data_IF_751858243025
#
_entry.id   IF_751858243025
#
_cell.length_a   1.000
_cell.length_b   1.000
_cell.length_c   1.000
_cell.angle_alpha   90.00
_cell.angle_beta   90.00
_cell.angle_gamma   90.00
#
_symmetry.space_group_name_H-M   'P 1'
#
loop_
_entity.id
_entity.type
_entity.pdbx_description
1 polymer ?
#
# COMPACT_ATOMS: atom_id res chain seq x y z
N UNK A 1 13.71 0.70 18.88
CA UNK A 1 13.60 2.06 19.90
C UNK A 1 12.09 2.82 19.10
N UNK A 2 12.47 2.55 17.57
CA UNK A 2 11.40 3.78 16.98
C UNK A 2 10.00 2.91 17.06
N UNK A 3 9.75 1.65 17.12
CA UNK A 3 8.20 1.05 17.43
C UNK A 3 7.48 1.63 18.85
N UNK A 4 8.19 1.62 19.30
CA UNK A 4 8.06 2.67 20.87
C UNK A 4 7.63 3.83 20.74
N UNK A 5 8.29 4.52 19.92
CA UNK A 5 7.47 6.33 19.76
C UNK A 5 6.81 6.64 19.30
N UNK A 6 6.71 5.64 17.79
CA UNK A 6 5.52 5.65 17.39
C UNK A 6 4.06 6.13 17.94
N UNK A 7 4.02 4.66 18.65
CA UNK A 7 3.22 4.50 19.21
C UNK A 7 2.87 5.45 20.42
N UNK A 8 3.90 6.29 20.80
CA UNK A 8 2.95 7.15 21.94
C UNK A 8 2.44 8.79 20.98
N UNK A 9 3.13 8.77 19.72
CA UNK A 9 2.25 9.76 18.72
C UNK A 9 1.01 9.07 18.51
N UNK A 10 0.88 7.73 18.09
CA UNK A 10 -0.26 7.10 17.69
C UNK A 10 -1.48 7.38 19.09
N UNK A 11 -1.07 7.62 19.92
CA UNK A 11 -2.18 7.27 21.29
C UNK A 11 -2.53 8.90 21.46
N UNK A 12 -1.79 10.03 20.93
CA UNK A 12 -1.87 11.54 20.97
C UNK A 12 -3.14 11.74 19.68
N UNK A 13 -2.41 11.41 18.63
CA UNK A 13 -3.07 11.61 17.23
C UNK A 13 -4.30 11.22 17.39
N UNK A 14 -5.51 12.27 17.14
CA UNK A 14 -6.92 11.75 16.83
C UNK A 14 -7.07 10.68 15.68
N UNK A 15 -7.87 9.19 16.10
CA UNK A 15 -8.48 8.39 15.40
C UNK A 15 -8.64 9.44 13.22
N UNK A 16 -8.10 8.46 12.69
CA UNK A 16 -8.49 9.09 11.19
C UNK A 16 -10.47 9.35 11.22
N UNK A 17 -10.49 10.48 10.86
CA UNK A 17 -12.02 10.64 10.62
C UNK A 17 -12.84 10.61 9.40
N UNK A 18 -13.60 9.44 9.11
CA UNK A 18 -13.63 9.05 7.82
C UNK A 18 -14.61 9.92 7.44
N UNK A 19 -15.17 11.20 7.79
CA UNK A 19 -15.54 12.13 7.20
C UNK A 19 -14.66 13.50 6.45
N UNK A 20 -13.47 13.27 7.77
CA UNK A 20 -12.64 14.62 6.90
C UNK A 20 -12.05 14.27 5.61
N UNK A 21 -11.74 12.81 6.01
CA UNK A 21 -10.87 11.92 4.63
C UNK A 21 -12.01 11.75 3.30
N UNK A 22 -12.65 11.86 3.36
CA UNK A 22 -14.06 11.46 2.26
C UNK A 22 -13.92 12.97 1.58
N UNK A 23 -14.11 14.13 2.67
CA UNK A 23 -14.07 15.17 2.14
C UNK A 23 -12.76 15.83 1.49
N UNK A 24 -11.59 15.34 2.16
CA UNK A 24 -10.22 16.00 1.57
C UNK A 24 -10.14 15.33 0.16
N UNK A 25 -10.51 13.41 -0.04
CA UNK A 25 -10.74 13.28 -1.28
C UNK A 25 -11.28 13.90 -2.36
N UNK A 26 -12.77 14.36 -1.35
CA UNK A 26 -13.61 15.30 -3.20
C UNK A 26 -12.79 16.52 -3.20
N UNK A 27 -11.60 17.34 -2.22
CA UNK A 27 -11.54 18.22 -2.46
C UNK A 27 -10.20 17.93 -3.92
N UNK A 28 -9.53 16.35 -3.40
CA UNK A 28 -8.32 16.84 -4.55
C UNK A 28 -8.45 15.98 -5.66
N UNK A 29 -9.62 15.10 -6.04
CA UNK A 29 -9.68 14.58 -7.48
C UNK A 29 -9.79 15.52 -8.89
N UNK A 30 -10.71 16.79 -8.27
CA UNK A 30 -10.48 17.58 -9.21
C UNK A 30 -9.30 18.33 -9.57
N UNK A 31 -8.34 18.26 -8.57
CA UNK A 31 -7.42 18.98 -9.03
C UNK A 31 -6.04 17.94 -9.40
N UNK A 32 -6.54 16.52 -9.14
CA UNK A 32 -5.67 16.00 -9.78
C UNK A 32 -6.05 15.59 -11.85
N UNK A 33 -7.16 16.13 -11.68
CA UNK A 33 -7.87 15.41 -13.40
C UNK A 33 -7.65 17.02 -14.14
N UNK A 34 -7.47 18.08 -13.12
CA UNK A 34 -6.88 19.51 -13.70
C UNK A 34 -5.75 19.54 -14.10
N UNK A 35 -4.65 18.55 -13.88
CA UNK A 35 -2.97 18.21 -13.88
C UNK A 35 -3.20 17.32 -15.04
N UNK A 36 -4.11 16.70 -15.65
CA UNK A 36 -4.03 15.33 -16.25
C UNK A 36 -3.77 14.08 -16.09
N UNK A 37 -3.94 13.77 -14.64
CA UNK A 37 -3.65 12.74 -13.92
C UNK A 37 -5.16 11.99 -14.23
N UNK A 38 -5.11 11.13 -15.17
CA UNK A 38 -6.31 10.13 -15.44
C UNK A 38 -6.41 8.56 -14.23
N UNK A 39 -5.08 8.61 -13.68
CA UNK A 39 -5.04 7.14 -13.45
C UNK A 39 -3.80 7.28 -11.83
N UNK A 40 -4.45 6.66 -10.61
CA UNK A 40 -3.34 6.72 -9.62
C UNK A 40 -3.18 5.40 -9.33
N UNK A 41 -2.36 4.79 -8.13
CA UNK A 41 -1.91 4.00 -7.53
C UNK A 41 -1.96 4.16 -6.25
N UNK A 42 -2.90 3.80 -5.50
CA UNK A 42 -3.23 4.33 -4.11
C UNK A 42 -2.40 3.37 -3.07
N UNK A 43 -2.10 3.52 -1.97
CA UNK A 43 -1.58 2.27 -1.24
C UNK A 43 -1.60 2.84 0.25
N UNK A 44 -3.47 2.00 0.38
CA UNK A 44 -3.97 2.63 1.48
C UNK A 44 -4.45 1.14 1.72
N UNK A 45 -5.18 1.22 2.93
CA UNK A 45 -5.90 0.05 3.96
C UNK A 45 -7.43 -0.26 3.22
N UNK A 46 -8.11 -1.06 3.44
CA UNK A 46 -9.60 -1.42 3.40
C UNK A 46 -10.42 -0.58 3.33
N UNK A 47 -10.32 0.70 4.68
CA UNK A 47 -11.25 1.66 4.17
C UNK A 47 -11.19 2.47 3.28
N UNK A 48 -9.92 3.08 2.82
CA UNK A 48 -9.55 3.85 1.47
C UNK A 48 -10.46 3.29 0.33
N UNK A 49 -10.25 1.77 0.14
CA UNK A 49 -10.69 1.08 -0.84
C UNK A 49 -12.34 1.04 -0.66
N UNK A 50 -12.54 0.90 0.68
CA UNK A 50 -14.27 1.28 0.23
C UNK A 50 -14.89 2.47 0.51
N UNK A 51 -13.97 3.89 0.63
CA UNK A 51 -14.39 5.43 0.58
C UNK A 51 -14.61 4.89 -1.26
N UNK A 52 -13.59 4.83 -2.04
CA UNK A 52 -12.93 4.59 -3.31
C UNK A 52 -14.10 4.11 -4.08
N UNK A 53 -14.72 2.88 -3.16
CA UNK A 53 -16.18 2.21 -4.04
C UNK A 53 -17.43 2.71 -3.94
N UNK A 54 -17.74 3.68 -2.74
CA UNK A 54 -18.77 4.63 -2.31
C UNK A 54 -18.70 5.79 -3.37
N UNK A 55 -17.29 6.47 -3.61
CA UNK A 55 -17.43 7.30 -4.65
C UNK A 55 -17.37 6.90 -6.12
N UNK A 56 -17.14 5.42 -6.17
CA UNK A 56 -17.41 5.11 -7.60
C UNK A 56 -18.79 4.83 -7.88
N UNK A 57 -19.56 4.33 -7.17
CA UNK A 57 -20.89 4.16 -7.07
C UNK A 57 -22.11 5.62 -7.20
N UNK A 58 -21.44 6.55 -6.36
CA UNK A 58 -21.60 7.58 -6.36
C UNK A 58 -21.62 8.53 -7.60
N UNK A 59 -20.31 8.13 -8.98
CA UNK A 59 -20.10 8.84 -9.64
C UNK A 59 -19.19 10.06 -9.27
N UNK A 60 -18.51 10.12 -8.38
CA UNK A 60 -17.56 10.93 -7.90
C UNK A 60 -16.20 11.00 -7.78
N UNK A 61 -15.57 9.41 -8.26
CA UNK A 61 -14.24 8.97 -8.59
C UNK A 61 -13.32 10.01 -9.65
N UNK A 62 -14.00 9.98 -10.60
CA UNK A 62 -13.71 11.09 -11.37
C UNK A 62 -11.60 10.92 -11.73
N UNK A 63 -11.33 9.77 -11.42
CA UNK A 63 -9.97 8.76 -11.90
C UNK A 63 -10.25 7.39 -11.40
N UNK A 64 -9.24 6.81 -12.45
CA UNK A 64 -9.27 5.66 -12.22
C UNK A 64 -7.99 5.28 -10.96
N UNK A 65 -8.46 4.37 -10.26
CA UNK A 65 -7.76 3.72 -8.78
C UNK A 65 -7.26 2.67 -8.64
N UNK A 66 -5.97 2.05 -9.04
CA UNK A 66 -6.03 1.03 -8.99
C UNK A 66 -5.30 0.97 -7.44
N UNK A 67 -6.44 0.18 -6.23
CA UNK A 67 -5.58 -0.23 -4.88
C UNK A 67 -4.50 -1.22 -4.88
N UNK A 68 -3.06 -1.06 -4.26
CA UNK A 68 -2.24 -1.26 -3.71
C UNK A 68 -2.44 -2.16 -2.24
N UNK A 69 -2.63 -3.02 -1.74
CA UNK A 69 -3.31 -3.29 -0.32
C UNK A 69 -2.20 -3.46 0.64
N UNK A 70 -2.36 -3.65 1.64
CA UNK A 70 -1.28 -4.30 2.52
C UNK A 70 -1.16 -5.41 2.56
N UNK A 71 0.41 -6.39 2.97
CA UNK A 71 0.46 -7.54 2.59
C UNK A 71 -0.40 -8.47 3.87
N UNK A 72 -1.21 -7.86 4.80
CA UNK A 72 -1.48 -8.19 6.23
C UNK A 72 -3.23 -8.99 5.35
N UNK A 73 -3.95 -8.43 4.56
CA UNK A 73 -5.47 -8.77 4.02
C UNK A 73 -5.01 -9.56 2.62
N UNK A 74 -3.60 -10.48 2.74
CA UNK A 74 -3.58 -10.99 1.24
C UNK A 74 -4.35 -12.43 1.95
N UNK A 75 -4.30 -12.72 2.82
CA UNK A 75 -4.72 -13.83 3.39
C UNK A 75 -6.70 -13.78 2.85
N UNK A 76 -6.83 -12.66 3.48
CA UNK A 76 -8.20 -12.35 3.28
C UNK A 76 -8.69 -12.19 1.71
N UNK A 77 -7.99 -12.06 1.18
CA UNK A 77 -8.36 -11.37 -0.36
C UNK A 77 -8.47 -12.90 -1.27
N UNK A 78 -7.46 -13.91 -0.65
CA UNK A 78 -7.36 -14.90 -1.60
C UNK A 78 -8.57 -15.96 -1.35
N UNK A 79 -8.71 -15.69 -0.12
CA UNK A 79 -10.53 -16.56 0.24
C UNK A 79 -11.39 -16.35 -0.83
N UNK A 80 -11.68 -14.68 -0.83
CA UNK A 80 -12.76 -14.02 -1.23
C UNK A 80 -12.58 -14.16 -2.95
N UNK A 81 -11.45 -14.03 -3.72
CA UNK A 81 -10.84 -14.78 -4.77
C UNK A 81 -11.31 -16.02 -5.17
N UNK A 82 -11.11 -16.96 -4.16
CA UNK A 82 -11.55 -18.69 -4.12
C UNK A 82 -13.20 -18.34 -4.41
N UNK A 83 -13.32 -17.50 -3.57
CA UNK A 83 -15.06 -18.05 -3.31
C UNK A 83 -15.89 -17.21 -4.71
N UNK A 84 -15.15 -16.35 -5.42
CA UNK A 84 -15.45 -15.46 -6.08
C UNK A 84 -14.63 -15.65 -7.32
N UNK A 85 -14.68 -16.35 -7.75
CA UNK A 85 -14.48 -16.16 -9.46
C UNK A 85 -14.91 -15.32 -10.22
N UNK A 86 -13.78 -13.87 -10.17
CA UNK A 86 -14.28 -12.75 -10.69
C UNK A 86 -14.68 -12.44 -12.08
N UNK A 87 -15.63 -13.05 -12.80
CA UNK A 87 -15.92 -12.90 -13.88
C UNK A 87 -15.73 -11.99 -14.22
N UNK A 88 -14.92 -11.34 -15.03
CA UNK A 88 -15.08 -10.24 -15.50
C UNK A 88 -15.75 -9.67 -16.14
N UNK A 89 -16.56 -9.11 -15.28
CA UNK A 89 -17.31 -7.85 -15.77
C UNK A 89 -16.81 -6.76 -16.13
N UNK A 90 -16.91 -6.30 -17.79
CA UNK A 90 -16.42 -5.44 -18.54
C UNK A 90 -17.12 -4.09 -18.29
N UNK A 91 -17.50 -3.80 -16.74
CA UNK A 91 -18.19 -3.32 -16.06
C UNK A 91 -17.45 -2.13 -15.33
N UNK A 92 -16.09 -2.51 -15.03
CA UNK A 92 -15.72 -1.39 -13.66
C UNK A 92 -13.89 -0.95 -14.38
N UNK A 93 -13.86 -0.08 -14.85
CA UNK A 93 -12.92 0.25 -15.51
C UNK A 93 -12.24 1.59 -14.39
N UNK A 94 -12.81 1.83 -13.30
CA UNK A 94 -12.94 2.73 -12.62
C UNK A 94 -12.21 2.82 -11.34
N UNK A 95 -12.15 1.58 -10.83
CA UNK A 95 -11.51 1.07 -9.44
C UNK A 95 -11.05 -0.35 -9.42
N UNK A 96 -9.71 -0.81 -9.22
CA UNK A 96 -9.13 -2.02 -9.04
C UNK A 96 -8.43 -2.26 -7.56
N UNK A 97 -8.56 -3.83 -7.74
CA UNK A 97 -7.35 -3.98 -6.22
C UNK A 97 -5.94 -4.78 -7.24
N UNK A 98 -5.27 -4.40 -7.85
CA UNK A 98 -4.26 -3.65 -8.33
C UNK A 98 -3.18 -4.75 -8.20
N UNK A 99 -3.06 -4.48 -6.83
CA UNK A 99 -1.57 -5.34 -6.31
C UNK A 99 -1.51 -5.48 -4.95
N UNK A 100 -0.19 -5.51 -4.21
CA UNK A 100 0.27 -5.82 -2.63
C UNK A 100 1.39 -4.99 -2.40
N UNK A 101 1.45 -4.32 -1.46
CA UNK A 101 3.06 -3.79 -1.00
C UNK A 101 2.88 -4.70 0.24
N UNK A 102 4.09 -4.62 0.45
CA UNK A 102 5.76 -5.18 0.86
C UNK A 102 6.60 -4.64 1.36
N UNK A 103 7.40 -4.36 2.50
CA UNK A 103 8.76 -3.57 2.78
C UNK A 103 9.65 -4.56 2.68
N UNK A 104 10.92 -4.50 1.89
CA UNK A 104 11.97 -5.36 1.94
C UNK A 104 12.82 -4.87 3.43
N UNK A 105 12.91 -3.26 3.32
CA UNK A 105 13.90 -2.45 4.09
C UNK A 105 13.25 -1.35 4.53
N UNK A 106 14.21 -0.78 5.29
CA UNK A 106 13.13 0.87 6.56
C UNK A 106 13.63 1.82 5.33
N UNK A 107 14.33 3.16 5.98
CA UNK A 107 14.23 4.11 5.47
C UNK A 107 16.12 4.81 5.83
N UNK A 108 16.41 5.56 5.12
CA UNK A 108 17.91 6.30 5.22
C UNK A 108 17.95 7.02 6.23
N UNK A 109 16.55 7.92 6.75
CA UNK A 109 16.71 9.02 7.38
C UNK A 109 16.96 8.07 9.23
N UNK A 110 16.33 7.25 9.26
CA UNK A 110 16.47 6.44 10.33
C UNK A 110 17.34 5.22 10.54
N UNK A 111 18.07 5.69 9.57
CA UNK A 111 19.24 4.40 9.25
C UNK A 111 18.81 2.70 9.16
N UNK A 112 17.82 2.39 8.96
CA UNK A 112 16.98 0.94 8.61
C UNK A 112 16.99 1.01 7.58
N UNK A 113 17.20 1.33 6.54
CA UNK A 113 17.32 0.55 4.97
C UNK A 113 18.66 -0.59 5.39
N UNK A 114 18.37 -1.29 4.90
CA UNK A 114 19.42 -2.59 4.51
C UNK A 114 20.40 -2.25 3.18
N UNK A 115 21.86 -1.81 4.39
CA UNK A 115 23.22 -1.60 3.36
C UNK A 115 24.20 -2.61 3.39
N UNK A 116 24.43 -2.61 1.84
CA UNK A 116 25.81 -3.70 2.31
C UNK A 116 27.07 -3.18 3.09
N UNK A 117 27.50 -2.20 3.28
CA UNK A 117 28.19 -1.38 4.28
C UNK A 117 27.32 -0.83 5.23
N UNK A 118 28.18 -0.38 6.79
CA UNK A 118 27.32 0.40 7.77
C UNK A 118 27.45 1.79 7.15
N UNK A 119 26.28 2.13 8.07
CA UNK A 119 25.73 3.95 8.32
C UNK A 119 27.38 4.81 8.57
N UNK A 120 27.39 6.09 7.35
CA UNK A 120 28.41 6.98 8.37
C UNK A 120 27.56 7.63 9.68
N UNK A 121 29.33 7.84 10.42
CA UNK A 121 28.87 7.48 12.00
C UNK A 121 28.37 6.45 12.58
N UNK A 122 28.35 5.29 12.04
CA UNK A 122 27.49 4.44 12.57
C UNK A 122 27.81 3.04 12.04
N UNK A 123 29.56 2.57 11.70
CA UNK A 123 29.58 1.69 10.94
C UNK A 123 29.57 0.53 11.13
N UNK A 124 28.61 -0.22 12.24
CA UNK A 124 27.99 -1.38 12.55
C UNK A 124 26.63 -1.58 12.41
N UNK A 125 25.88 -0.46 12.21
CA UNK A 125 24.66 -0.51 11.50
C UNK A 125 24.17 -0.25 10.32
N UNK A 126 23.82 -1.65 9.88
CA UNK A 126 23.78 -2.03 8.17
C UNK A 126 22.34 -1.85 8.06
N UNK A 127 21.65 -1.48 9.26
CA UNK A 127 20.06 -1.25 9.45
C UNK A 127 19.08 -2.51 9.11
N UNK A 128 18.00 -2.94 8.74
CA UNK A 128 17.02 -4.50 9.04
C UNK A 128 16.65 -4.88 7.61
N UNK A 129 16.23 -5.73 7.57
CA UNK A 129 15.08 -6.62 6.37
C UNK A 129 13.89 -6.55 7.32
N UNK A 130 13.03 -6.30 6.85
CA UNK A 130 11.66 -5.93 7.49
C UNK A 130 10.84 -7.66 6.89
N UNK A 131 11.43 -8.12 6.05
CA UNK A 131 10.53 -9.33 5.93
C UNK A 131 11.84 -10.73 5.40
N UNK A 132 11.58 -11.90 5.77
CA UNK A 132 12.62 -13.21 4.94
C UNK A 132 12.45 -13.02 3.86
N UNK A 133 13.44 -13.41 3.33
CA UNK A 133 13.46 -13.83 1.80
C UNK A 133 11.84 -15.40 1.21
N UNK A 134 11.44 -16.13 1.95
CA UNK A 134 10.72 -16.79 1.81
C UNK A 134 9.84 -16.19 1.97
N UNK A 135 8.86 -15.26 3.39
CA UNK A 135 8.03 -14.85 3.30
C UNK A 135 7.79 -13.79 2.21
N UNK A 136 8.68 -13.40 1.63
CA UNK A 136 8.68 -12.34 0.66
C UNK A 136 8.33 -13.51 -0.56
N UNK A 137 9.08 -14.28 -1.52
CA UNK A 137 8.63 -15.45 -2.08
C UNK A 137 6.97 -16.09 -1.90
N UNK A 138 6.97 -16.36 -0.68
CA UNK A 138 5.42 -16.75 -0.45
C UNK A 138 4.28 -15.75 -0.90
N UNK A 139 4.52 -14.22 -0.38
CA UNK A 139 3.85 -13.24 -0.84
C UNK A 139 4.00 -13.33 -2.29
N UNK A 140 5.13 -13.09 -3.23
CA UNK A 140 4.88 -13.21 -4.80
C UNK A 140 4.30 -13.98 -5.50
N UNK A 141 4.32 -15.42 -4.96
CA UNK A 141 3.69 -16.10 -4.86
C UNK A 141 2.34 -16.23 -5.46
N UNK A 142 2.14 -16.13 -3.88
CA UNK A 142 0.11 -15.92 -3.65
C UNK A 142 -0.01 -14.70 -4.39
N UNK A 143 0.41 -13.57 -4.82
CA UNK A 143 0.02 -12.96 -5.65
C UNK A 143 0.02 -12.91 -7.50
N UNK A 144 0.78 -13.72 -7.84
CA UNK A 144 0.70 -14.01 -9.07
C UNK A 144 -0.42 -15.08 -9.39
N UNK A 145 -0.35 -15.74 -8.27
CA UNK A 145 -1.39 -17.10 -8.51
C UNK A 145 -3.00 -16.40 -8.54
N UNK A 146 -3.03 -15.15 -8.07
CA UNK A 146 -4.22 -14.23 -7.84
C UNK A 146 -4.30 -13.26 -9.11
N UNK A 147 -3.36 -13.16 -9.75
CA UNK A 147 -3.11 -12.76 -11.02
C UNK A 147 -2.81 -10.49 -10.69
N UNK A 148 -2.72 -10.41 -9.64
CA UNK A 148 -2.02 -9.77 -9.12
C UNK A 148 -0.63 -8.64 -8.94
N UNK A 149 -0.45 -7.70 -9.21
CA UNK A 149 0.84 -7.30 -8.99
C UNK A 149 1.74 -7.00 -7.01
N UNK A 150 2.63 -7.45 -6.81
CA UNK A 150 3.50 -6.63 -6.08
C UNK A 150 4.38 -5.34 -5.96
N UNK A 151 4.38 -4.82 -5.05
CA UNK A 151 5.13 -3.68 -5.03
C UNK A 151 6.14 -3.41 -3.84
N UNK A 152 6.80 -3.67 -3.85
CA UNK A 152 8.07 -4.21 -2.96
C UNK A 152 9.20 -2.40 -2.89
N UNK A 153 8.84 -1.98 -1.37
CA UNK A 153 9.65 -1.04 -0.96
C UNK A 153 10.87 -1.55 -0.56
N UNK A 154 12.03 -1.02 -1.55
CA UNK A 154 13.34 -1.39 -1.16
C UNK A 154 14.24 -0.14 -1.14
N UNK A 155 15.10 0.44 -0.41
CA UNK A 155 15.94 1.52 -0.15
C UNK A 155 17.33 1.09 -0.66
N UNK A 156 18.07 0.19 0.72
CA UNK A 156 19.05 0.06 0.47
C UNK A 156 19.68 -1.09 -0.42
N UNK A 157 21.41 -0.96 -0.63
CA UNK A 157 21.61 -1.95 -1.77
C UNK A 157 21.87 -3.41 -1.05
N UNK A 158 21.33 -3.73 -0.07
CA UNK A 158 21.61 -5.17 0.46
C UNK A 158 20.21 -5.56 0.37
N UNK A 159 19.10 -4.81 0.07
CA UNK A 159 17.85 -4.76 0.36
C UNK A 159 17.02 -5.48 -1.88
N UNK A 160 17.59 -5.32 -2.54
CA UNK A 160 17.85 -5.25 -3.81
C UNK A 160 18.34 -6.35 -4.57
#
# INVERSE_FOLDING_TARGET
QEQSATQLVYDVIDESNPEMTRTLVLRLLPELQKSGITTIHDIEGMDALRLFQELRDEGKLGVRVQMILPRQVLPELRKKRSSRRLEGSKADDMLSVGGIKIFADGTLGSQTAAMLEGFEGNPNNRGILTLSEQAMNETVSAAAEMGISVAIHAIGDRAA
#
